data_IF_057607675306
#
_entry.id   IF_057607675306
#
_cell.length_a   1.000
_cell.length_b   1.000
_cell.length_c   1.000
_cell.angle_alpha   90.00
_cell.angle_beta   90.00
_cell.angle_gamma   90.00
#
_symmetry.space_group_name_H-M   'P 1'
#
loop_
_entity.id
_entity.type
_entity.pdbx_description
1 polymer ?
#
# COMPACT_ATOMS: atom_id res chain seq x y z
N UNK A 1 16.34 -0.11 6.71
CA UNK A 1 15.89 -0.82 5.90
C UNK A 1 16.92 -0.56 4.70
N UNK A 2 17.34 0.70 4.01
CA UNK A 2 18.29 0.89 2.77
C UNK A 2 17.91 1.92 2.27
N UNK A 3 18.49 2.04 0.87
CA UNK A 3 18.17 3.08 -0.18
C UNK A 3 17.87 2.85 -1.66
N UNK A 4 17.01 3.22 -2.18
CA UNK A 4 17.06 2.79 -3.76
C UNK A 4 18.07 3.14 -4.55
N UNK A 5 18.08 2.77 -5.33
CA UNK A 5 18.95 3.41 -6.58
C UNK A 5 18.04 3.66 -7.66
N UNK A 6 18.83 4.23 -8.19
CA UNK A 6 17.76 5.09 -9.63
C UNK A 6 16.38 3.86 -10.52
N UNK A 7 17.06 3.47 -10.23
CA UNK A 7 16.34 1.78 -10.99
C UNK A 7 15.34 1.23 -10.16
N UNK A 8 15.56 1.95 -8.60
CA UNK A 8 14.16 1.48 -7.45
C UNK A 8 14.80 0.50 -6.63
N UNK A 9 15.82 -0.52 -7.27
CA UNK A 9 16.62 -1.41 -6.75
C UNK A 9 16.89 -0.97 -5.40
N UNK A 10 16.43 -2.03 -4.41
CA UNK A 10 17.17 -1.54 -2.80
C UNK A 10 19.08 -2.44 -2.68
N UNK A 11 19.48 -1.82 -2.96
CA UNK A 11 21.10 -2.77 -2.90
C UNK A 11 21.82 -2.54 -1.55
N UNK A 12 21.33 -1.42 -0.72
CA UNK A 12 21.62 -1.43 0.83
C UNK A 12 21.46 -1.76 1.80
N UNK A 13 21.85 -1.82 2.85
CA UNK A 13 20.83 -2.43 4.33
C UNK A 13 21.08 -3.41 4.45
N UNK A 14 19.72 -3.43 5.45
CA UNK A 14 19.95 -5.35 5.93
C UNK A 14 18.83 -6.30 4.74
N UNK A 15 18.14 -5.83 4.30
CA UNK A 15 17.25 -6.43 3.39
C UNK A 15 17.76 -6.29 1.61
N UNK A 16 18.86 -5.83 1.49
CA UNK A 16 19.61 -5.33 0.08
C UNK A 16 19.56 -6.78 -0.35
N UNK A 17 19.87 -7.73 -0.27
CA UNK A 17 19.43 -9.31 -0.78
C UNK A 17 18.08 -10.15 -0.77
N UNK A 18 17.43 -9.29 -0.03
CA UNK A 18 15.96 -9.97 0.63
C UNK A 18 15.15 -10.78 -0.80
N UNK A 19 14.38 -11.89 -0.96
CA UNK A 19 14.06 -11.95 -1.98
C UNK A 19 12.38 -11.62 -2.20
N UNK A 20 11.96 -11.17 -2.92
CA UNK A 20 10.29 -10.82 -2.89
C UNK A 20 9.58 -11.61 -3.69
N UNK A 21 8.52 -11.44 -2.93
CA UNK A 21 7.68 -12.38 -3.58
C UNK A 21 7.23 -12.76 -5.08
N UNK A 22 7.41 -12.12 -6.03
CA UNK A 22 7.95 -12.39 -7.34
C UNK A 22 9.34 -12.99 -7.79
N UNK A 23 9.83 -13.71 -6.95
CA UNK A 23 11.00 -14.62 -7.08
C UNK A 23 12.40 -13.71 -7.33
N UNK A 24 11.88 -12.02 -7.05
CA UNK A 24 13.28 -11.09 -7.72
C UNK A 24 13.96 -11.10 -6.70
N UNK A 25 15.38 -10.25 -7.07
CA UNK A 25 15.95 -10.10 -6.08
C UNK A 25 17.23 -8.71 -6.71
N UNK A 26 17.53 -7.75 -6.10
CA UNK A 26 17.15 -7.32 -5.41
C UNK A 26 15.19 -6.66 -5.18
N UNK A 27 14.88 -6.58 -4.26
CA UNK A 27 13.06 -6.02 -4.10
C UNK A 27 13.33 -4.50 -4.55
N UNK A 28 12.46 -3.92 -5.00
CA UNK A 28 12.04 -2.65 -5.50
C UNK A 28 11.21 -1.77 -4.47
N UNK A 29 11.38 -0.59 -4.92
CA UNK A 29 10.56 0.85 -4.20
C UNK A 29 10.73 1.71 -5.18
N UNK A 30 9.45 2.26 -4.92
CA UNK A 30 9.58 3.94 -5.97
C UNK A 30 9.11 4.77 -4.53
N UNK A 31 9.66 5.18 -3.87
CA UNK A 31 8.75 6.63 -2.41
C UNK A 31 8.57 7.11 -3.28
N UNK A 32 7.14 7.95 -2.57
CA UNK A 32 6.66 8.94 -2.97
C UNK A 32 6.50 9.11 -4.47
N UNK A 33 6.43 8.34 -5.43
CA UNK A 33 6.16 8.40 -6.67
C UNK A 33 4.55 8.67 -7.02
N UNK A 34 3.51 7.83 -6.25
CA UNK A 34 2.33 7.53 -6.22
C UNK A 34 1.60 7.30 -4.88
N UNK A 35 0.36 7.58 -4.53
CA UNK A 35 -0.23 6.94 -2.93
C UNK A 35 0.08 8.23 -2.09
N UNK A 36 -0.14 7.86 -0.89
CA UNK A 36 0.10 8.82 0.29
C UNK A 36 0.31 7.54 1.44
N UNK A 37 1.30 7.80 2.42
CA UNK A 37 1.55 7.91 3.99
C UNK A 37 -0.22 8.14 4.37
N UNK A 38 -0.51 6.57 5.35
CA UNK A 38 -1.41 6.98 5.84
C UNK A 38 -1.09 8.07 7.46
N UNK A 39 -2.51 9.14 7.54
CA UNK A 39 -2.48 10.17 8.56
C UNK A 39 -3.51 9.85 9.74
N UNK A 40 -3.17 10.41 10.79
CA UNK A 40 -3.99 10.09 12.29
C UNK A 40 -5.31 10.06 12.00
N UNK A 41 -6.03 10.92 11.17
CA UNK A 41 -6.93 10.99 10.51
C UNK A 41 -7.57 9.67 10.45
N UNK A 42 -6.73 9.05 10.06
CA UNK A 42 -6.85 7.50 8.94
C UNK A 42 -7.18 6.47 9.54
N UNK A 43 -5.91 6.28 11.06
CA UNK A 43 -5.78 5.81 12.20
C UNK A 43 -7.40 5.67 13.14
N UNK A 44 -7.51 7.24 13.41
CA UNK A 44 -8.70 7.22 14.48
C UNK A 44 -9.95 6.79 13.44
N UNK A 45 -9.90 6.85 12.50
CA UNK A 45 -11.34 6.32 11.38
C UNK A 45 -11.09 4.95 12.05
N UNK A 46 -10.24 4.23 11.43
CA UNK A 46 -9.64 2.98 11.72
C UNK A 46 -9.91 2.18 13.49
N UNK A 47 -9.45 2.84 14.29
CA UNK A 47 -9.94 2.53 15.47
C UNK A 47 -11.31 2.45 15.88
N UNK A 48 -11.86 3.37 15.46
CA UNK A 48 -13.35 3.97 16.13
C UNK A 48 -14.06 2.97 14.92
N UNK A 49 -14.00 2.25 14.15
CA UNK A 49 -14.96 1.19 13.13
C UNK A 49 -15.58 0.52 14.33
N UNK A 50 -17.15 0.71 14.15
CA UNK A 50 -17.72 -0.48 15.03
C UNK A 50 -18.80 -1.29 14.26
N UNK A 51 -18.65 -1.85 12.71
CA UNK A 51 -19.08 -2.50 12.01
C UNK A 51 -17.97 -3.21 11.08
N UNK A 52 -17.98 -4.51 11.41
CA UNK A 52 -17.08 -5.13 10.46
C UNK A 52 -17.06 -5.32 9.31
N UNK A 53 -18.38 -4.76 8.85
CA UNK A 53 -18.16 -4.28 7.00
C UNK A 53 -17.31 -3.80 6.70
N UNK A 54 -17.29 -2.50 7.31
CA UNK A 54 -16.06 -1.31 6.97
C UNK A 54 -14.58 -2.29 6.70
N UNK A 55 -14.61 -3.28 7.96
CA UNK A 55 -12.96 -3.87 7.81
C UNK A 55 -12.82 -5.19 6.80
N UNK A 56 -14.31 -5.87 6.33
CA UNK A 56 -13.98 -6.52 5.11
C UNK A 56 -14.61 -6.00 3.90
N UNK A 57 -14.85 -5.06 3.68
CA UNK A 57 -15.32 -4.08 2.51
C UNK A 57 -14.18 -4.38 1.47
N UNK A 58 -14.32 -4.71 0.36
CA UNK A 58 -13.60 -4.23 -0.81
C UNK A 58 -13.95 -2.93 -1.71
N UNK A 59 -12.96 -2.61 -1.96
CA UNK A 59 -12.93 -1.11 -2.55
C UNK A 59 -12.19 -0.58 -3.12
N UNK A 60 -12.27 -1.34 -4.48
CA UNK A 60 -11.45 -1.25 -5.63
C UNK A 60 -13.23 -0.45 -6.11
N UNK A 61 -13.35 0.48 -6.23
CA UNK A 61 -14.78 1.44 -7.20
C UNK A 61 -14.02 0.85 -8.96
N UNK A 62 -14.66 0.08 -9.14
CA UNK A 62 -15.08 -0.72 -10.89
C UNK A 62 -15.70 0.20 -11.42
N UNK A 63 -15.39 0.28 -12.46
CA UNK A 63 -16.50 1.40 -13.53
C UNK A 63 -17.83 0.08 -13.97
N UNK A 64 -18.69 0.70 -13.26
CA UNK A 64 -20.38 0.54 -13.21
C UNK A 64 -20.37 -0.59 -11.73
N UNK A 65 -19.58 -0.74 -10.87
CA UNK A 65 -20.42 -1.20 -9.77
C UNK A 65 -20.99 -0.62 -8.86
N UNK A 66 -22.38 -0.55 -8.83
CA UNK A 66 -24.04 -0.02 -8.29
C UNK A 66 -23.19 0.55 -6.68
N UNK A 67 -22.32 -0.16 -6.02
CA UNK A 67 -22.17 -0.08 -4.64
C UNK A 67 -21.26 1.46 -4.76
N UNK A 68 -21.42 2.24 -3.90
CA UNK A 68 -20.74 3.82 -3.88
C UNK A 68 -19.46 2.71 -3.10
N UNK A 69 -18.33 4.06 -3.55
CA UNK A 69 -16.78 3.42 -2.97
C UNK A 69 -16.97 4.08 -1.21
N UNK A 70 -16.28 2.82 -0.77
CA UNK A 70 -16.22 3.00 0.78
C UNK A 70 -14.72 3.92 1.12
N UNK A 71 -14.45 4.82 1.06
CA UNK A 71 -13.15 5.39 0.90
C UNK A 71 -12.52 5.25 2.72
N UNK A 72 -13.39 4.95 3.67
CA UNK A 72 -13.49 4.67 4.91
C UNK A 72 -12.88 3.33 5.59
N UNK A 73 -12.83 2.71 3.97
CA UNK A 73 -12.53 0.72 4.64
C UNK A 73 -11.10 1.09 4.29
N UNK A 74 -10.92 -0.36 5.55
CA UNK A 74 -9.61 -0.41 6.10
C UNK A 74 -8.43 -1.21 4.57
N UNK A 75 -9.56 -1.71 3.83
CA UNK A 75 -8.70 -1.51 2.18
C UNK A 75 -7.89 -0.25 1.96
N UNK A 76 -9.02 0.45 1.21
CA UNK A 76 -8.70 1.76 1.10
C UNK A 76 -7.45 2.83 1.57
N UNK A 77 -7.51 2.81 2.84
CA UNK A 77 -6.39 3.36 3.73
C UNK A 77 -5.46 2.27 3.93
N UNK A 78 -5.23 0.98 3.79
CA UNK A 78 -3.94 0.47 4.05
C UNK A 78 -3.64 0.76 2.59
N UNK A 79 -3.98 0.77 1.79
CA UNK A 79 -3.62 0.68 0.06
C UNK A 79 -2.28 1.89 0.03
N UNK A 80 -3.15 3.06 0.48
CA UNK A 80 -1.93 4.18 0.00
C UNK A 80 -0.60 3.73 0.49
N UNK A 81 -0.26 3.61 1.54
CA UNK A 81 0.96 2.55 1.67
C UNK A 81 2.12 1.77 0.87
N UNK A 82 1.53 1.07 1.01
CA UNK A 82 1.69 0.08 -0.21
C UNK A 82 1.68 0.81 -1.87
N UNK A 83 0.64 1.58 -1.92
CA UNK A 83 1.18 2.73 -3.24
C UNK A 83 2.36 3.08 -3.07
N UNK A 84 2.66 4.23 -2.04
CA UNK A 84 3.69 5.02 -1.67
C UNK A 84 4.60 4.61 -1.47
N UNK A 85 5.14 3.00 -1.03
CA UNK A 85 6.05 2.41 -1.34
C UNK A 85 6.49 2.20 -2.89
N UNK A 86 5.69 1.78 -3.36
CA UNK A 86 5.42 1.02 -4.80
C UNK A 86 7.23 0.25 -5.09
N UNK A 87 6.68 -0.24 -6.22
CA UNK A 87 7.89 -1.27 -6.57
C UNK A 87 7.60 -2.36 -6.57
N UNK A 88 8.08 -3.30 -5.83
CA UNK A 88 7.49 -5.17 -5.27
C UNK A 88 6.33 -4.53 -4.27
N UNK A 89 5.66 -3.51 -4.22
CA UNK A 89 4.13 -2.81 -2.82
C UNK A 89 3.43 -2.57 -3.79
N UNK A 90 3.39 -2.55 -5.46
CA UNK A 90 2.51 -1.30 -5.61
C UNK A 90 1.38 -2.70 -5.95
N UNK A 91 0.34 -2.20 -5.73
CA UNK A 91 -0.86 -2.50 -5.94
C UNK A 91 -1.96 -1.35 -7.01
N UNK A 92 -2.12 -2.47 -8.30
CA UNK A 92 -2.52 -1.86 -9.41
C UNK A 92 -4.33 -2.05 -9.91
#
# INVERSE_FOLDING_TARGET
MGRQDGDGAVRTGVFRNWLALDGRRPFRRSIGRAGNLMQDRDIASIVAISDYRQVLAYTAPQRGCPYPANWSAVEYLHGGPHVYTGGSLFVS
#
